data_IF_638047703862
#
_entry.id   IF_638047703862
#
_cell.length_a   1.000
_cell.length_b   1.000
_cell.length_c   1.000
_cell.angle_alpha   90.00
_cell.angle_beta   90.00
_cell.angle_gamma   90.00
#
_symmetry.space_group_name_H-M   'P 1'
#
loop_
_entity.id
_entity.type
_entity.pdbx_description
1 polymer ?
#
# COMPACT_ATOMS: atom_id res chain seq x y z
N UNK A 1 -7.56 6.69 7.95
CA UNK A 1 -6.25 7.45 7.54
C UNK A 1 -4.97 8.02 8.50
N UNK A 2 -5.40 7.04 9.81
CA UNK A 2 -4.62 7.02 11.14
C UNK A 2 -3.67 6.20 10.86
N UNK A 3 -3.90 4.80 10.19
CA UNK A 3 -2.42 3.99 9.71
C UNK A 3 -1.77 3.95 8.30
N UNK A 4 -3.07 4.84 7.19
CA UNK A 4 -1.95 5.53 6.63
C UNK A 4 -0.68 6.66 6.56
N UNK A 5 -0.76 7.40 7.92
CA UNK A 5 -0.48 8.33 8.43
C UNK A 5 1.21 7.75 9.29
N UNK A 6 0.63 6.77 9.77
CA UNK A 6 1.45 5.30 10.41
C UNK A 6 2.81 4.86 9.11
N UNK A 7 1.89 4.20 8.52
CA UNK A 7 2.91 3.99 7.19
C UNK A 7 3.76 5.11 6.34
N UNK A 8 3.22 5.86 5.54
CA UNK A 8 4.19 7.25 5.90
C UNK A 8 5.26 7.57 6.31
N UNK A 9 4.80 7.59 7.63
CA UNK A 9 6.14 8.66 8.57
C UNK A 9 6.92 7.33 9.01
N UNK A 10 6.43 5.80 8.89
CA UNK A 10 7.58 4.88 9.35
C UNK A 10 8.35 4.86 7.46
N UNK A 11 8.28 5.43 6.22
CA UNK A 11 8.89 5.00 5.34
C UNK A 11 9.71 6.16 5.33
N UNK A 12 9.54 7.09 5.04
CA UNK A 12 10.10 8.16 5.47
C UNK A 12 11.38 8.04 6.55
N UNK A 13 11.27 7.32 7.75
CA UNK A 13 11.97 7.32 8.80
C UNK A 13 13.36 5.98 8.33
N UNK A 14 12.51 5.40 7.42
CA UNK A 14 13.55 4.29 6.66
C UNK A 14 14.51 4.79 5.75
N UNK A 15 14.50 6.30 5.07
CA UNK A 15 14.92 6.85 4.08
C UNK A 15 14.15 6.24 2.34
N UNK A 16 12.67 6.10 2.58
CA UNK A 16 12.16 5.53 1.35
C UNK A 16 11.01 6.18 1.65
N UNK A 17 11.12 7.77 1.21
CA UNK A 17 9.77 8.44 1.16
C UNK A 17 8.76 7.74 0.17
N UNK A 18 7.58 7.60 -0.01
CA UNK A 18 6.55 7.14 -0.98
C UNK A 18 6.17 8.31 -1.16
N UNK A 19 6.23 9.26 -0.93
CA UNK A 19 5.47 11.12 -1.44
C UNK A 19 6.36 11.96 -1.36
N UNK A 20 6.64 12.94 -2.02
CA UNK A 20 7.14 14.25 -1.42
C UNK A 20 6.61 14.95 -0.08
N UNK A 21 7.27 16.05 0.42
CA UNK A 21 7.20 16.42 2.12
C UNK A 21 5.90 17.04 2.83
N UNK A 22 5.50 17.26 1.63
CA UNK A 22 3.99 17.71 1.64
C UNK A 22 2.95 16.78 1.60
N UNK A 23 2.80 16.06 0.65
CA UNK A 23 2.13 15.09 0.13
C UNK A 23 2.08 13.53 0.69
N UNK A 24 0.42 13.69 1.54
CA UNK A 24 0.07 11.84 2.11
C UNK A 24 -0.08 11.36 0.36
N UNK A 25 0.86 10.07 0.06
CA UNK A 25 0.41 9.37 -0.51
C UNK A 25 -0.76 8.50 -0.69
N UNK A 26 -1.10 8.30 -1.99
CA UNK A 26 -2.60 7.97 -2.32
C UNK A 26 -2.12 6.43 -2.18
N UNK A 27 -0.81 5.82 -2.49
CA UNK A 27 -0.64 4.57 -2.25
C UNK A 27 -0.62 3.90 -0.60
N UNK A 28 -0.20 4.97 -0.15
CA UNK A 28 -0.19 4.56 1.52
C UNK A 28 -1.57 5.03 2.08
N UNK A 29 -2.91 5.32 1.77
CA UNK A 29 -3.56 5.22 1.69
C UNK A 29 -4.54 3.87 1.52
N UNK A 30 -4.44 3.53 -0.13
CA UNK A 30 -4.84 2.11 -0.35
C UNK A 30 -4.67 1.23 0.57
N UNK A 31 -2.91 0.90 0.94
CA UNK A 31 -2.34 -0.09 1.82
C UNK A 31 -3.32 0.01 3.04
N UNK A 32 -3.26 0.93 3.23
CA UNK A 32 -3.64 1.41 4.81
C UNK A 32 -5.51 0.84 5.07
N UNK A 33 -6.10 0.66 4.03
CA UNK A 33 -7.30 0.64 3.78
C UNK A 33 -7.50 -1.06 3.55
N UNK A 34 -6.83 -1.57 2.92
CA UNK A 34 -6.56 -3.00 2.58
C UNK A 34 -6.45 -3.95 3.94
N UNK A 35 -5.25 -2.97 4.72
CA UNK A 35 -4.53 -3.54 6.07
C UNK A 35 -5.88 -3.51 7.17
N UNK A 36 -6.72 -2.76 7.07
CA UNK A 36 -8.14 -2.28 7.75
C UNK A 36 -9.15 -2.98 7.74
N UNK A 37 -9.37 -4.03 6.15
CA UNK A 37 -10.41 -4.36 6.01
C UNK A 37 -10.21 -5.57 6.62
N UNK A 38 -9.50 -6.63 7.65
CA UNK A 38 -9.33 -7.56 8.26
C UNK A 38 -9.73 -8.60 7.22
N UNK A 39 -9.70 -8.92 5.99
CA UNK A 39 -9.95 -9.89 5.48
C UNK A 39 -8.72 -10.62 5.03
N UNK A 40 -8.72 -12.00 5.33
CA UNK A 40 -7.30 -12.63 4.84
C UNK A 40 -6.97 -12.96 3.48
N UNK A 41 -5.45 -13.08 2.98
CA UNK A 41 -5.39 -12.70 1.61
C UNK A 41 -5.59 -12.05 0.74
N UNK A 42 -5.91 -10.35 1.35
CA UNK A 42 -6.67 -9.29 0.10
C UNK A 42 -5.05 -9.40 -0.60
N UNK A 43 -5.60 -8.73 -1.80
CA UNK A 43 -4.33 -9.31 -2.91
C UNK A 43 -5.29 -7.21 -3.92
N UNK A 44 -3.88 -6.35 -3.73
CA UNK A 44 -4.12 -5.04 -4.36
C UNK A 44 -3.90 -5.16 -5.68
N UNK A 45 -5.19 -5.26 -6.56
CA UNK A 45 -4.76 -5.29 -7.92
C UNK A 45 -4.36 -3.80 -8.64
N UNK A 46 -2.73 -3.59 -8.86
CA UNK A 46 -2.02 -2.14 -9.42
C UNK A 46 -1.51 -2.54 -10.36
N UNK A 47 -0.58 -1.55 -11.07
CA UNK A 47 0.36 -1.61 -12.23
C UNK A 47 1.47 -1.34 -11.47
N UNK A 48 1.19 -0.10 -10.22
CA UNK A 48 2.92 -0.20 -9.67
C UNK A 48 3.02 -1.51 -8.25
N UNK A 49 3.14 -2.69 -9.03
CA UNK A 49 3.48 -3.58 -7.90
C UNK A 49 4.47 -3.50 -7.25
N UNK A 50 5.50 -3.19 -7.87
CA UNK A 50 7.12 -3.03 -6.87
C UNK A 50 6.94 -1.87 -5.89
N UNK A 51 6.31 -1.00 -5.93
CA UNK A 51 5.59 0.12 -5.17
C UNK A 51 4.99 -0.51 -3.78
N UNK A 52 3.47 -1.27 -3.95
CA UNK A 52 2.82 -2.19 -3.23
C UNK A 52 3.25 -3.30 -2.15
N UNK A 53 3.78 -4.20 -3.05
CA UNK A 53 4.44 -5.15 -2.39
C UNK A 53 5.10 -5.04 -1.20
N UNK A 54 5.99 -3.97 -1.17
CA UNK A 54 6.57 -3.34 0.27
C UNK A 54 5.68 -3.89 1.38
N UNK A 55 4.62 -3.51 0.91
CA UNK A 55 3.32 -3.22 2.50
C UNK A 55 2.84 -4.65 2.18
N UNK A 56 2.31 -4.67 1.00
CA UNK A 56 0.73 -6.05 1.02
C UNK A 56 0.97 -6.73 -0.03
N UNK A 57 0.49 -7.92 0.21
CA UNK A 57 0.32 -8.64 -1.41
C UNK A 57 -0.25 -7.50 -2.67
N UNK A 58 0.23 -7.64 -3.81
CA UNK A 58 -0.21 -6.23 -4.74
C UNK A 58 0.32 -7.46 -6.07
N UNK A 59 -0.23 -7.26 -7.47
CA UNK A 59 0.13 -8.13 -8.26
C UNK A 59 -0.68 -7.45 -9.65
N UNK A 60 -0.70 -7.29 -10.70
CA UNK A 60 -1.07 -6.60 -11.66
C UNK A 60 -2.83 -7.85 -11.87
N UNK A 61 -3.88 -6.74 -12.10
CA UNK A 61 -4.96 -7.22 -12.49
C UNK A 61 -4.86 -8.90 -13.36
N UNK A 62 -4.52 -8.86 -13.99
CA UNK A 62 -4.42 -9.92 -15.25
C UNK A 62 -4.11 -11.17 -14.40
N UNK A 63 -3.05 -11.04 -13.12
CA UNK A 63 -2.55 -12.32 -13.06
C UNK A 63 -3.74 -12.85 -11.45
N UNK A 64 -4.53 -11.81 -10.91
CA UNK A 64 -5.33 -12.55 -10.07
C UNK A 64 -6.74 -13.21 -10.68
N UNK A 65 -6.33 -14.19 -10.03
CA UNK A 65 -7.51 -15.74 -10.33
C UNK A 65 -8.92 -15.08 -9.52
N UNK A 66 -10.17 -15.02 -10.08
CA UNK A 66 -11.50 -15.47 -8.89
C UNK A 66 -11.66 -16.61 -8.19
N UNK A 67 -11.54 -16.52 -7.22
CA UNK A 67 -11.82 -18.22 -6.65
C UNK A 67 -13.22 -18.43 -6.65
#
# INVERSE_FOLDING_TARGET
MRQAAQLWAQARQQGQPTAGDKTIDGDMILIAQAMTLAIPDVVIATTNVGHLSRFIAAELWQNITPN
#
